data_IF_654728105417
#
_entry.id   IF_654728105417
#
_cell.length_a   1.000
_cell.length_b   1.000
_cell.length_c   1.000
_cell.angle_alpha   90.00
_cell.angle_beta   90.00
_cell.angle_gamma   90.00
#
_symmetry.space_group_name_H-M   'P 1'
#
loop_
_entity.id
_entity.type
_entity.pdbx_description
1 polymer ?
#
# COMPACT_ATOMS: atom_id res chain seq x y z
N UNK A 1 30.52 38.93 22.97
CA UNK A 1 29.97 37.43 23.59
C UNK A 1 28.55 37.61 23.39
N UNK A 2 28.14 38.80 23.28
CA UNK A 2 26.35 39.13 22.53
C UNK A 2 26.14 38.33 21.07
N UNK A 3 27.35 38.33 20.34
CA UNK A 3 27.18 37.81 18.98
C UNK A 3 26.94 36.39 18.66
N UNK A 4 27.80 35.84 19.62
CA UNK A 4 27.79 34.36 19.30
C UNK A 4 26.53 33.32 20.33
N UNK A 5 26.30 34.45 21.40
CA UNK A 5 24.74 34.07 21.67
C UNK A 5 23.34 33.95 21.05
N UNK A 6 24.07 35.08 19.90
CA UNK A 6 22.45 35.32 19.15
C UNK A 6 22.97 34.67 18.04
N UNK A 7 24.12 34.02 17.37
CA UNK A 7 24.31 32.82 16.50
C UNK A 7 23.40 31.80 17.10
N UNK A 8 24.03 31.10 18.02
CA UNK A 8 23.15 29.93 18.66
C UNK A 8 21.83 29.77 18.62
N UNK A 9 21.26 30.83 19.21
CA UNK A 9 19.61 30.92 19.15
C UNK A 9 18.73 30.48 17.49
N UNK A 10 19.42 31.58 16.89
CA UNK A 10 18.53 31.07 15.43
C UNK A 10 19.03 29.79 14.77
N UNK A 11 20.56 29.05 15.38
CA UNK A 11 20.74 27.89 14.46
C UNK A 11 20.00 26.87 15.18
N UNK A 12 19.23 26.86 16.97
CA UNK A 12 18.21 26.07 17.94
C UNK A 12 17.16 26.35 17.32
N UNK A 13 16.72 27.65 16.54
CA UNK A 13 15.41 27.93 16.19
C UNK A 13 15.28 27.08 14.97
N UNK A 14 16.05 26.88 13.96
CA UNK A 14 15.85 26.38 12.54
C UNK A 14 15.82 24.94 12.73
N UNK A 15 16.48 24.20 13.91
CA UNK A 15 16.55 22.79 13.98
C UNK A 15 15.18 21.89 14.61
N UNK A 16 14.38 22.74 14.93
CA UNK A 16 12.87 22.48 15.35
C UNK A 16 11.68 22.63 14.50
N UNK A 17 12.24 23.78 13.59
CA UNK A 17 11.01 23.84 12.64
C UNK A 17 10.70 22.70 11.73
N UNK A 18 12.24 22.11 11.46
CA UNK A 18 12.26 21.11 9.90
C UNK A 18 11.94 19.99 11.51
N UNK A 19 11.84 19.69 11.77
CA UNK A 19 11.26 17.98 12.86
C UNK A 19 9.82 17.72 12.61
N UNK A 20 9.22 19.11 12.54
CA UNK A 20 7.53 19.80 12.69
C UNK A 20 6.91 18.71 11.58
N UNK A 21 7.10 17.82 10.73
CA UNK A 21 6.23 17.23 9.83
C UNK A 21 5.24 16.87 10.57
N UNK A 22 4.31 18.06 9.68
CA UNK A 22 2.52 18.31 10.12
C UNK A 22 1.68 16.96 10.03
N UNK A 23 1.50 16.57 11.05
CA UNK A 23 -0.09 15.65 10.79
C UNK A 23 -1.05 16.11 9.73
N UNK A 24 -0.90 15.63 8.35
CA UNK A 24 -1.71 16.11 7.39
C UNK A 24 -3.29 16.37 7.79
N UNK A 25 -4.10 15.09 8.82
CA UNK A 25 -5.00 15.18 9.69
C UNK A 25 -5.14 14.90 10.69
N UNK A 26 -5.63 14.96 12.03
CA UNK A 26 -5.05 14.75 13.76
C UNK A 26 -6.03 13.19 13.44
N UNK A 27 -7.08 12.54 12.58
CA UNK A 27 -8.01 11.71 12.76
C UNK A 27 -7.65 10.34 11.93
N UNK A 28 -6.63 10.21 10.98
CA UNK A 28 -5.66 9.73 9.86
C UNK A 28 -5.50 9.28 10.75
N UNK A 29 -5.26 7.22 10.05
CA UNK A 29 -4.17 6.74 10.76
C UNK A 29 -2.64 7.17 10.79
N UNK A 30 -2.13 7.42 11.28
CA UNK A 30 -0.72 7.73 11.34
C UNK A 30 0.21 6.62 11.17
N UNK A 31 1.20 7.10 9.90
CA UNK A 31 2.34 5.78 9.54
C UNK A 31 2.63 5.49 10.71
N UNK A 32 3.38 4.54 11.43
CA UNK A 32 4.24 3.97 12.60
C UNK A 32 5.34 4.38 12.46
N UNK A 33 5.60 4.51 10.83
CA UNK A 33 7.58 5.04 10.75
C UNK A 33 7.59 5.97 9.68
N UNK A 34 8.45 7.28 9.91
CA UNK A 34 8.36 8.04 8.64
C UNK A 34 9.21 7.55 7.22
N UNK A 35 9.08 7.67 6.05
CA UNK A 35 9.85 7.28 4.95
C UNK A 35 9.98 5.65 5.24
N UNK A 36 9.06 4.77 5.94
CA UNK A 36 9.45 3.25 6.29
C UNK A 36 10.12 2.80 4.83
N UNK A 37 10.87 1.61 5.35
CA UNK A 37 10.72 0.59 3.97
C UNK A 37 9.85 0.23 3.34
N UNK A 38 10.03 0.84 1.85
CA UNK A 38 8.32 -0.14 0.94
C UNK A 38 9.06 -1.34 0.14
N UNK A 39 8.13 -2.18 -0.33
CA UNK A 39 8.67 -3.28 -1.13
C UNK A 39 7.29 -2.32 -2.48
N UNK A 40 9.04 -2.58 -3.46
CA UNK A 40 8.47 -2.27 -4.87
C UNK A 40 7.91 -3.05 -5.62
N UNK A 41 6.73 -3.56 -6.33
CA UNK A 41 6.16 -4.74 -7.42
C UNK A 41 5.51 -3.60 -8.32
N UNK A 42 6.23 -4.60 -9.75
CA UNK A 42 6.26 -3.93 -10.62
C UNK A 42 4.45 -4.79 -11.45
N UNK A 43 3.84 -3.42 -12.05
CA UNK A 43 2.61 -4.15 -12.28
C UNK A 43 2.94 -5.54 -13.83
N UNK A 44 4.00 -5.39 -14.49
CA UNK A 44 4.70 -6.30 -15.21
C UNK A 44 4.10 -7.70 -14.58
N UNK A 45 4.56 -7.92 -13.32
CA UNK A 45 4.35 -9.33 -12.42
C UNK A 45 3.64 -9.46 -11.90
N UNK A 46 2.33 -8.78 -11.96
CA UNK A 46 1.43 -9.10 -11.19
C UNK A 46 0.06 -9.36 -12.98
N UNK A 47 0.56 -8.38 -14.07
CA UNK A 47 0.27 -8.99 -15.11
C UNK A 47 0.54 -10.56 -15.35
N UNK A 48 1.53 -10.74 -15.38
CA UNK A 48 2.63 -12.09 -15.86
C UNK A 48 1.71 -13.51 -15.06
N UNK A 49 1.32 -13.50 -13.68
CA UNK A 49 0.98 -13.88 -12.88
C UNK A 49 -1.12 -14.16 -13.21
N UNK A 50 -1.61 -12.96 -13.61
CA UNK A 50 -2.75 -12.77 -13.94
C UNK A 50 -2.75 -14.06 -15.61
N UNK A 51 -2.11 -13.68 -16.32
CA UNK A 51 -1.85 -14.38 -17.60
C UNK A 51 -1.51 -15.78 -16.96
N UNK A 52 -1.09 -16.17 -16.14
CA UNK A 52 -1.15 -17.19 -15.69
C UNK A 52 -2.29 -18.13 -15.03
N UNK A 53 -2.76 -17.13 -14.55
CA UNK A 53 -4.06 -18.06 -13.70
C UNK A 53 -5.48 -18.25 -15.01
N UNK A 54 -5.40 -17.51 -15.95
CA UNK A 54 -6.53 -17.63 -17.03
C UNK A 54 -5.51 -18.74 -17.67
N UNK A 55 -4.55 -18.69 -18.46
CA UNK A 55 -4.15 -19.88 -18.65
C UNK A 55 -4.02 -21.45 -17.97
N UNK A 56 -4.16 -21.40 -16.85
CA UNK A 56 -4.20 -23.11 -16.15
C UNK A 56 -5.72 -22.43 -15.91
N UNK A 57 -6.46 -21.70 -16.04
CA UNK A 57 -7.94 -21.64 -15.59
C UNK A 57 -8.43 -21.50 -14.68
N UNK A 58 -7.53 -20.99 -13.51
CA UNK A 58 -7.51 -20.71 -11.88
C UNK A 58 -8.19 -19.10 -11.60
N UNK A 59 -8.86 -19.37 -10.88
CA UNK A 59 -9.56 -18.18 -10.21
C UNK A 59 -8.65 -16.93 -9.52
N UNK A 60 -8.42 -17.56 -8.31
CA UNK A 60 -7.05 -17.27 -7.53
C UNK A 60 -5.76 -17.60 -7.29
N UNK A 61 -4.53 -16.61 -7.97
CA UNK A 61 -3.26 -17.29 -8.09
C UNK A 61 -2.77 -16.44 -7.02
N UNK A 62 -1.87 -16.89 -6.39
CA UNK A 62 -0.73 -16.60 -5.14
C UNK A 62 0.29 -15.88 -5.88
N UNK A 63 0.79 -14.61 -5.61
CA UNK A 63 1.61 -13.84 -6.66
C UNK A 63 2.96 -14.32 -5.56
N UNK A 64 2.92 -13.66 -4.18
CA UNK A 64 4.08 -13.88 -3.40
C UNK A 64 3.74 -13.44 -2.29
N UNK A 65 4.69 -13.61 -0.94
CA UNK A 65 4.11 -12.93 0.48
C UNK A 65 5.56 -11.71 0.47
N UNK A 66 5.20 -10.65 1.40
CA UNK A 66 6.42 -9.69 1.48
C UNK A 66 6.28 -9.13 2.83
N UNK A 67 7.54 -8.85 3.35
CA UNK A 67 7.23 -8.11 4.13
C UNK A 67 7.55 -6.51 4.38
N UNK A 68 6.61 -5.77 4.84
CA UNK A 68 6.39 -4.39 4.95
C UNK A 68 6.90 -4.22 6.41
N UNK A 69 7.55 -3.53 6.55
CA UNK A 69 7.61 -3.04 8.06
C UNK A 69 7.86 -4.21 8.79
N UNK A 70 6.54 -4.55 9.66
CA UNK A 70 6.32 -5.21 10.92
C UNK A 70 5.32 -6.16 9.97
N UNK A 71 4.50 -5.48 9.03
CA UNK A 71 3.65 -6.34 8.03
C UNK A 71 3.74 -7.59 7.59
N UNK A 72 3.36 -9.31 7.47
CA UNK A 72 3.73 -10.05 6.61
C UNK A 72 2.24 -10.03 5.83
N UNK A 73 3.15 -9.68 4.23
CA UNK A 73 1.66 -9.27 3.62
C UNK A 73 1.28 -9.90 2.05
N UNK A 74 0.39 -11.37 2.13
CA UNK A 74 0.23 -11.95 1.50
C UNK A 74 -0.41 -11.47 -0.37
N UNK A 75 0.19 -11.26 -1.57
CA UNK A 75 -0.31 -11.03 -2.40
C UNK A 75 -0.51 -12.31 -3.62
N UNK A 76 -2.20 -11.79 -3.52
CA UNK A 76 -2.83 -12.90 -4.87
C UNK A 76 -3.35 -11.65 -5.60
N UNK A 77 -3.80 -12.66 -7.22
CA UNK A 77 -4.38 -12.03 -8.22
C UNK A 77 -5.51 -13.09 -8.52
N UNK A 78 -6.73 -11.89 -8.70
CA UNK A 78 -8.26 -12.68 -8.58
C UNK A 78 -8.35 -12.43 -10.05
N UNK A 79 -9.23 -13.35 -10.78
CA UNK A 79 -9.47 -13.16 -12.22
C UNK A 79 -10.93 -13.74 -12.03
N UNK A 80 -11.77 -13.13 -12.60
CA UNK A 80 -13.12 -13.65 -12.62
C UNK A 80 -13.34 -13.22 -13.98
N UNK A 81 -13.98 -14.08 -15.20
CA UNK A 81 -14.81 -14.26 -16.07
C UNK A 81 -16.28 -13.51 -15.86
N UNK A 82 -17.12 -12.81 -17.24
CA UNK A 82 -18.58 -12.57 -17.21
C UNK A 82 -18.56 -13.97 -17.26
N UNK A 83 -19.69 -13.58 -16.06
CA UNK A 83 -20.96 -14.75 -16.26
C UNK A 83 -21.79 -14.74 -17.32
N UNK A 84 -22.50 -15.97 -18.21
CA UNK A 84 -22.84 -16.26 -18.91
C UNK A 84 -24.42 -16.27 -18.75
N UNK A 85 -24.44 -16.41 -17.66
CA UNK A 85 -26.25 -16.12 -16.94
C UNK A 85 -25.87 -15.88 -15.45
N UNK A 86 -26.57 -14.67 -15.15
CA UNK A 86 -26.88 -14.61 -13.43
C UNK A 86 -27.21 -16.02 -12.78
N UNK A 87 -26.91 -16.62 -11.71
CA UNK A 87 -27.10 -17.52 -10.75
C UNK A 87 -28.48 -17.34 -10.49
N UNK A 88 -29.51 -18.55 -10.30
CA UNK A 88 -30.63 -17.76 -9.54
C UNK A 88 -30.67 -17.02 -8.10
N UNK A 89 -31.51 -15.99 -8.42
CA UNK A 89 -31.47 -15.20 -7.04
C UNK A 89 -30.25 -14.26 -6.47
N UNK A 90 -29.48 -14.20 -8.01
CA UNK A 90 -28.38 -13.43 -7.99
C UNK A 90 -28.75 -11.64 -8.13
N UNK A 91 -28.29 -10.92 -7.15
CA UNK A 91 -28.89 -9.34 -7.26
C UNK A 91 -27.50 -8.40 -7.61
N UNK A 92 -26.35 -8.81 -8.41
CA UNK A 92 -25.17 -7.99 -9.06
C UNK A 92 -24.00 -9.15 -9.13
N UNK A 93 -23.37 -9.17 -10.58
CA UNK A 93 -21.86 -9.66 -10.85
C UNK A 93 -20.87 -8.76 -10.28
N UNK A 94 -19.78 -8.84 -9.20
CA UNK A 94 -18.45 -8.68 -9.01
C UNK A 94 -17.77 -9.03 -9.69
N UNK A 95 -16.89 -7.95 -10.59
CA UNK A 95 -16.13 -8.69 -11.30
C UNK A 95 -14.64 -7.99 -10.04
N UNK A 96 -14.53 -7.46 -9.14
CA UNK A 96 -13.14 -7.12 -8.42
C UNK A 96 -13.13 -8.02 -7.02
N UNK A 97 -14.55 -8.85 -6.37
CA UNK A 97 -14.87 -8.59 -5.17
C UNK A 97 -14.38 -10.27 -4.90
N UNK A 98 -13.61 -10.60 -4.16
CA UNK A 98 -12.86 -11.93 -3.82
C UNK A 98 -13.20 -11.77 -1.92
N UNK A 99 -13.48 -12.70 -1.21
CA UNK A 99 -13.42 -12.43 0.20
C UNK A 99 -12.38 -13.61 0.71
N UNK A 100 -11.28 -12.86 1.52
CA UNK A 100 -10.46 -13.42 2.26
C UNK A 100 -10.20 -13.94 3.67
#
# INVERSE_FOLDING_TARGET
MNKFLLGLTIAAGFAVLVMAQGKINPTDPQPTCNMCPGTYIPLSELEAYTKKAIAEKLIDQQVRDIEIGKAHVGIGMVHRGKLDKPAPNSVAEHDLVSEV
#
